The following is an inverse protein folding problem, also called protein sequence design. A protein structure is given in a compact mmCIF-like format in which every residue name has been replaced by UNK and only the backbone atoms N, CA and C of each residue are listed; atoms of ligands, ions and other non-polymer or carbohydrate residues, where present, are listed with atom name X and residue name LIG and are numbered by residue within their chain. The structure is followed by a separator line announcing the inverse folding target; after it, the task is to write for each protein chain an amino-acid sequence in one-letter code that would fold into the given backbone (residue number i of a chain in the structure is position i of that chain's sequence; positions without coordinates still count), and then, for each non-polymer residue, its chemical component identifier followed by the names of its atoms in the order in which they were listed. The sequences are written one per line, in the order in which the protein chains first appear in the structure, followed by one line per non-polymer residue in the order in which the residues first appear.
data_IF_603987022371
#
_entry.id   IF_603987022371
#
_cell.length_a   1.000
_cell.length_b   1.000
_cell.length_c   1.000
_cell.angle_alpha   90.00
_cell.angle_beta   90.00
_cell.angle_gamma   90.00
#
_symmetry.space_group_name_H-M   'P 1'
#
loop_
_entity.id
_entity.type
_entity.pdbx_description
1 polymer ?
#
# COMPACT_ATOMS: atom_id res chain seq x y z
N UNK A 1 -8.10 -11.93 16.88
CA UNK A 1 -7.33 -10.86 15.57
C UNK A 1 -7.07 -9.96 16.56
N UNK A 2 -6.30 -9.35 16.69
CA UNK A 2 -5.68 -7.41 17.30
C UNK A 2 -7.14 -6.90 16.44
N UNK A 3 -7.51 -5.45 17.23
CA UNK A 3 -7.91 -4.33 17.11
C UNK A 3 -7.30 -3.60 15.73
N UNK A 4 -7.66 -3.33 14.71
CA UNK A 4 -6.52 -2.84 13.47
C UNK A 4 -6.68 -1.23 14.08
N UNK A 5 -5.32 -1.07 14.22
CA UNK A 5 -4.17 0.61 14.24
C UNK A 5 -5.48 0.95 13.36
N UNK A 6 -5.74 2.95 13.80
CA UNK A 6 -6.21 3.54 13.38
C UNK A 6 -5.59 4.30 12.15
N UNK A 7 -5.72 4.57 10.93
CA UNK A 7 -5.15 5.39 9.65
C UNK A 7 -4.23 6.54 10.02
N UNK A 8 -2.66 6.14 9.63
CA UNK A 8 -1.73 6.68 9.90
C UNK A 8 -1.02 6.90 8.58
N UNK A 9 -0.90 8.57 8.26
CA UNK A 9 0.19 8.51 7.00
C UNK A 9 1.80 8.21 7.25
N UNK A 10 2.15 7.28 6.43
CA UNK A 10 3.33 7.73 6.63
C UNK A 10 4.58 8.12 6.16
N UNK A 11 3.86 9.05 4.95
CA UNK A 11 4.59 9.86 4.21
C UNK A 11 3.99 11.62 4.30
N UNK A 12 4.85 12.83 3.61
CA UNK A 12 4.49 13.69 4.18
C UNK A 12 3.26 14.05 2.79
N UNK A 13 2.46 15.14 3.45
CA UNK A 13 1.10 15.16 2.16
C UNK A 13 2.01 15.78 0.83
N UNK A 14 1.82 15.44 0.01
CA UNK A 14 2.14 15.72 -1.79
C UNK A 14 0.54 16.83 -2.29
N UNK A 15 0.18 17.55 -1.53
CA UNK A 15 -1.18 18.21 -2.03
C UNK A 15 -1.63 18.48 -3.16
N UNK A 16 -0.76 18.82 -4.03
CA UNK A 16 -0.62 19.20 -5.66
C UNK A 16 -1.29 17.77 -6.50
N UNK A 17 -1.02 16.77 -5.62
CA UNK A 17 -1.32 15.52 -6.47
C UNK A 17 -2.46 14.81 -5.74
N UNK A 18 -2.66 15.29 -5.10
CA UNK A 18 -4.37 14.94 -4.81
C UNK A 18 -5.23 14.67 -5.76
N UNK A 19 -5.86 13.60 -5.94
CA UNK A 19 -7.02 13.71 -6.93
C UNK A 19 -7.76 14.23 -6.70
N UNK A 20 -8.59 15.14 -7.56
CA UNK A 20 -9.71 16.06 -7.45
C UNK A 20 -11.01 15.19 -8.60
N UNK A 21 -10.70 14.72 -9.65
CA UNK A 21 -11.47 14.51 -10.84
C UNK A 21 -11.25 13.15 -11.29
N UNK A 22 -11.98 12.77 -11.95
CA UNK A 22 -12.07 11.07 -12.69
C UNK A 22 -10.35 11.34 -13.53
N UNK A 23 -10.15 11.85 -13.69
CA UNK A 23 -8.79 12.09 -14.67
C UNK A 23 -7.36 12.08 -13.55
N UNK A 24 -7.25 13.06 -12.68
CA UNK A 24 -6.29 12.67 -11.64
C UNK A 24 -6.52 11.60 -11.29
N UNK A 25 -7.79 10.61 -10.83
CA UNK A 25 -7.40 9.02 -10.37
C UNK A 25 -7.12 8.54 -11.59
N UNK A 26 -7.49 8.71 -12.47
CA UNK A 26 -6.74 7.98 -13.51
C UNK A 26 -5.26 8.39 -13.68
N UNK A 27 -4.87 8.88 -13.51
CA UNK A 27 -3.33 9.16 -13.61
C UNK A 27 -2.82 9.22 -12.47
N UNK A 28 -3.38 9.15 -11.13
CA UNK A 28 -2.81 8.44 -9.82
C UNK A 28 -2.83 6.83 -10.08
N UNK A 29 -3.82 6.38 -10.64
CA UNK A 29 -3.99 4.88 -10.78
C UNK A 29 -2.69 4.26 -12.05
N UNK A 30 -2.20 5.17 -12.97
CA UNK A 30 -0.98 5.21 -13.66
C UNK A 30 -0.08 5.25 -13.10
N UNK A 31 0.37 6.42 -12.06
CA UNK A 31 1.26 6.30 -11.03
C UNK A 31 1.82 4.77 -10.45
N UNK A 32 0.48 4.67 -9.64
CA UNK A 32 0.83 3.70 -8.77
C UNK A 32 1.47 1.82 -9.78
N UNK A 33 1.36 2.07 -11.30
CA UNK A 33 1.42 0.95 -11.91
C UNK A 33 2.68 1.48 -12.27
N UNK A 34 3.36 2.35 -12.31
CA UNK A 34 4.81 3.21 -12.64
C UNK A 34 5.54 2.49 -11.27
N UNK A 35 4.96 2.62 -10.29
CA UNK A 35 6.28 2.50 -9.17
C UNK A 35 6.09 1.07 -9.08
N UNK A 36 4.69 -0.07 -9.16
CA UNK A 36 5.00 -1.02 -9.03
C UNK A 36 5.75 -1.69 -9.86
N UNK A 37 5.97 -1.76 -11.30
CA UNK A 37 7.16 -1.64 -12.28
C UNK A 37 8.50 -1.33 -11.74
N UNK A 38 8.63 -0.12 -11.63
CA UNK A 38 9.83 0.08 -10.91
C UNK A 38 10.41 -1.16 -9.89
N UNK A 39 9.86 -0.96 -8.80
CA UNK A 39 9.96 -2.45 -7.50
C UNK A 39 10.10 -3.70 -8.81
N UNK A 40 9.50 -4.14 -9.50
CA UNK A 40 9.85 -5.19 -10.21
C UNK A 40 10.94 -5.12 -11.30
N UNK A 41 11.37 -4.03 -11.30
CA UNK A 41 12.73 -3.75 -12.53
C UNK A 41 13.99 -3.57 -11.49
N UNK A 42 13.48 -3.38 -10.10
CA UNK A 42 14.87 -3.23 -9.47
C UNK A 42 14.92 -4.31 -8.51
N UNK A 43 13.74 -5.33 -8.50
CA UNK A 43 14.21 -6.85 -8.05
C UNK A 43 14.53 -7.26 -9.03
N UNK A 44 14.35 -7.45 -10.52
CA UNK A 44 15.33 -8.18 -11.87
C UNK A 44 16.45 -7.68 -11.71
N UNK A 45 16.81 -6.35 -11.26
CA UNK A 45 18.21 -5.76 -11.41
C UNK A 45 19.13 -5.72 -9.70
N UNK A 46 18.67 -6.89 -9.32
CA UNK A 46 19.62 -6.67 -7.82
C UNK A 46 20.98 -7.72 -8.00
N UNK A 47 22.06 -6.41 -8.24
CA UNK A 47 23.60 -6.40 -8.60
C UNK A 47 24.03 -6.04 -7.13
N UNK A 48 25.17 -5.30 -7.04
CA UNK A 48 26.04 -5.01 -6.39
C UNK A 48 24.90 -4.21 -5.01
N UNK A 49 24.62 -3.45 -5.67
CA UNK A 49 23.77 -2.31 -4.52
C UNK A 49 22.73 -2.99 -3.24
N UNK A 50 22.65 -4.59 -3.50
CA UNK A 50 21.76 -5.15 -2.55
C UNK A 50 20.15 -4.58 -2.60
N UNK A 51 19.53 -4.98 -1.59
CA UNK A 51 18.34 -4.99 -1.73
C UNK A 51 17.66 -3.40 -1.62
N UNK A 52 17.84 -2.83 -1.18
CA UNK A 52 18.26 -1.31 -1.56
C UNK A 52 16.91 -0.46 -1.97
N UNK A 53 17.77 -0.62 -3.13
CA UNK A 53 16.62 0.25 -4.60
C UNK A 53 15.17 -0.93 -4.48
N UNK A 54 15.30 -1.90 -4.51
CA UNK A 54 13.65 -2.80 -4.91
C UNK A 54 12.84 -1.88 -3.33
N UNK A 55 13.53 -1.71 -2.32
CA UNK A 55 13.41 -1.43 -0.88
C UNK A 55 12.12 0.40 -1.30
N UNK A 56 13.37 0.69 -1.74
CA UNK A 56 12.46 2.17 -2.22
C UNK A 56 11.46 2.37 -3.34
N UNK A 57 11.91 1.40 -4.14
CA UNK A 57 10.27 1.37 -5.06
C UNK A 57 9.37 0.85 -4.39
N UNK A 58 9.33 -0.10 -3.68
CA UNK A 58 8.25 -0.37 -2.74
C UNK A 58 7.92 1.17 -1.71
N UNK A 59 8.55 1.37 -1.40
CA UNK A 59 7.76 2.71 -0.54
C UNK A 59 7.62 4.02 -1.12
N UNK A 60 8.14 3.73 -2.47
CA UNK A 60 6.92 4.68 -3.54
C UNK A 60 5.77 4.21 -4.14
N UNK A 61 5.47 2.85 -4.10
CA UNK A 61 3.88 2.40 -4.09
C UNK A 61 3.20 2.96 -3.44
N UNK A 62 3.73 2.77 -1.98
CA UNK A 62 2.85 3.30 -0.87
C UNK A 62 2.64 4.54 -0.80
N UNK A 63 3.32 4.96 -1.16
CA UNK A 63 3.50 6.72 -1.21
C UNK A 63 2.55 7.03 -2.31
N UNK A 64 2.31 6.88 -3.05
CA UNK A 64 1.58 6.70 -4.25
C UNK A 64 0.28 6.46 -3.93
N UNK A 65 0.10 4.97 -3.52
CA UNK A 65 -1.16 5.08 -2.99
C UNK A 65 -2.11 5.58 -1.73
N UNK A 66 -1.04 6.33 -0.67
CA UNK A 66 -1.27 7.10 0.41
C UNK A 66 -1.60 8.58 -0.31
N UNK A 67 -1.35 8.70 -1.58
CA UNK A 67 -1.82 10.45 -2.05
C UNK A 67 -3.18 9.92 -2.56
N UNK A 68 -3.01 9.08 -3.22
CA UNK A 68 -4.80 8.69 -3.67
C UNK A 68 -5.81 8.29 -2.82
N UNK A 69 -5.00 7.97 -1.32
CA UNK A 69 -6.34 8.03 -0.35
C UNK A 69 -6.00 9.22 0.17
N UNK A 70 -5.56 10.27 0.23
CA UNK A 70 -5.39 11.78 0.45
C UNK A 70 -6.92 12.54 0.22
N UNK A 71 -7.52 11.50 -1.08
CA UNK A 71 -8.87 12.16 -1.35
C UNK A 71 -9.94 11.96 -0.44
N UNK A 72 -9.74 11.27 0.23
CA UNK A 72 -10.68 10.87 1.89
C UNK A 72 -10.50 10.90 2.98
N UNK A 73 -11.68 11.08 3.84
CA UNK A 73 -11.42 11.55 5.38
C UNK A 73 -11.14 10.59 5.68
N UNK A 74 -10.17 10.55 6.90
CA UNK A 74 -8.96 9.85 7.72
C UNK A 74 -10.19 8.52 8.18
N UNK A 75 -11.41 8.67 8.64
CA UNK A 75 -12.60 8.08 8.93
C UNK A 75 -12.86 6.71 8.23
N UNK A 76 -13.32 7.42 6.92
CA UNK A 76 -13.87 6.43 6.06
C UNK A 76 -12.00 5.47 5.61
N UNK A 77 -11.20 5.88 5.36
CA UNK A 77 -10.14 4.88 5.46
C UNK A 77 -10.10 4.15 6.12
N UNK A 78 -10.74 4.25 8.11
CA UNK A 78 -10.23 3.34 9.46
C UNK A 78 -11.61 2.22 8.23
N UNK A 79 -12.80 2.76 7.82
CA UNK A 79 -13.46 1.89 7.72
C UNK A 79 -13.37 0.88 6.08
N UNK A 80 -12.42 1.11 5.76
CA UNK A 80 -12.09 0.32 4.53
C UNK A 80 -10.87 -0.42 5.28
N UNK A 81 -10.08 -0.20 6.00
CA UNK A 81 -9.03 -0.99 6.29
C UNK A 81 -9.53 -2.26 7.45
N UNK A 82 -11.17 -1.66 8.19
CA UNK A 82 -11.50 -2.59 8.80
C UNK A 82 -12.02 -3.68 7.96
N UNK A 83 -12.77 -3.36 6.71
CA UNK A 83 -13.34 -4.44 5.78
C UNK A 83 -12.26 -5.42 4.93
N UNK A 84 -11.32 -4.67 4.74
CA UNK A 84 -9.86 -5.01 3.85
C UNK A 84 -9.38 -5.97 4.70
N UNK A 85 -9.08 -5.79 6.14
CA UNK A 85 -8.49 -6.89 7.26
C UNK A 85 -9.83 -8.12 7.35
N UNK A 86 -10.79 -7.81 7.80
CA UNK A 86 -11.92 -8.87 7.82
C UNK A 86 -12.29 -9.52 6.74
N UNK A 87 -12.21 -9.19 5.04
CA UNK A 87 -12.08 -10.03 4.06
C UNK A 87 -10.82 -10.83 3.92
N UNK A 88 -9.26 -10.36 4.44
CA UNK A 88 -8.08 -11.62 4.65
C UNK A 88 -8.24 -11.92 5.51
N UNK A 89 -8.89 -12.15 6.99
CA UNK A 89 -9.24 -13.18 7.56
C UNK A 89 -10.10 -13.91 7.06
N UNK A 90 -11.34 -13.87 6.56
CA UNK A 90 -12.02 -15.05 5.66
C UNK A 90 -11.56 -15.89 4.43
N UNK A 91 -10.24 -15.20 4.32
CA UNK A 91 -9.04 -15.69 3.03
C UNK A 91 -7.83 -16.58 4.56
N UNK A 92 -7.68 -16.62 5.41
CA UNK A 92 -6.66 -17.35 5.84
C UNK A 92 -6.10 -16.54 6.20
N UNK A 93 -5.89 -15.47 5.89
CA UNK A 93 -4.30 -14.71 6.10
C UNK A 93 -3.33 -14.08 7.33
N UNK A 94 -4.27 -14.69 8.39
CA UNK A 94 -4.09 -13.95 9.64
C UNK A 94 -4.47 -15.82 10.58
N UNK A 95 -4.68 -16.49 10.16
CA UNK A 95 -4.61 -18.13 10.49
C UNK A 95 -3.26 -18.50 10.83
N UNK A 96 -2.59 -17.63 12.01
CA UNK A 96 -1.42 -18.46 12.65
C UNK A 96 -1.23 -19.99 12.33
N UNK A 97 -1.25 -20.84 11.45
CA UNK A 97 -1.43 -22.49 10.96
C UNK A 97 -1.17 -23.16 12.62
N UNK A 98 -2.43 -23.88 12.86
CA UNK A 98 -3.03 -24.30 13.95
C UNK A 98 -2.40 -25.96 13.73
N UNK A 99 -1.44 -26.18 14.77
CA UNK A 99 -0.85 -27.49 14.94
C UNK A 99 0.14 -27.99 13.87
N UNK A 100 1.40 -28.01 13.99
CA UNK A 100 2.58 -29.30 14.44
C UNK A 100 2.80 -29.16 15.47
N UNK A 101 1.95 -29.90 16.69
CA UNK A 101 2.14 -31.03 17.81
C UNK A 101 1.76 -32.38 17.32
N UNK A 102 2.50 -32.76 16.53
CA UNK A 102 3.24 -34.47 16.83
C UNK A 102 4.22 -34.41 16.22
#
# INVERSE_FOLDING_TARGET
MMPPTPWQWQFPPCRQWVPSNNRDRDEQVQSILREANEARTAFDEICWNGMLPYVMELMDVIQACETALREFEPRHLDAAKMLVIRKNDDRGYYDDGGNHGI
#
